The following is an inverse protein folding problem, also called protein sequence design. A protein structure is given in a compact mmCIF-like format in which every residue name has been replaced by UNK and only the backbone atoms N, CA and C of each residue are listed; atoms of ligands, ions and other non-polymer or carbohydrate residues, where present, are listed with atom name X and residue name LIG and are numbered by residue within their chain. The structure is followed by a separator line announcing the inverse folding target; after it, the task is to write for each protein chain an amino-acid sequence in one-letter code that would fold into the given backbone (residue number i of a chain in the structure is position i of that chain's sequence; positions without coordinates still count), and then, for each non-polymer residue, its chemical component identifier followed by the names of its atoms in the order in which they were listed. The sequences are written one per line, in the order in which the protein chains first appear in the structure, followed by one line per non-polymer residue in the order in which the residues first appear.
data_IF_542536114610
#
_entry.id   IF_542536114610
#
_cell.length_a   1.000
_cell.length_b   1.000
_cell.length_c   1.000
_cell.angle_alpha   90.00
_cell.angle_beta   90.00
_cell.angle_gamma   90.00
#
_symmetry.space_group_name_H-M   'P 1'
#
loop_
_entity.id
_entity.type
_entity.pdbx_description
1 polymer ?
#
# COMPACT_ATOMS: atom_id res chain seq x y z
N UNK A 1 -0.85 -3.04 6.21
CA UNK A 1 -0.20 -1.61 6.68
C UNK A 1 0.44 -2.35 7.93
N UNK A 2 -0.49 -2.56 8.80
CA UNK A 2 0.38 -3.76 9.80
C UNK A 2 -0.18 -5.09 9.19
N UNK A 3 1.57 -5.59 9.78
CA UNK A 3 1.62 -7.03 9.59
C UNK A 3 0.92 -7.96 11.13
N UNK A 4 0.85 -8.89 11.09
CA UNK A 4 0.32 -9.65 12.07
C UNK A 4 0.81 -9.36 13.46
N UNK A 5 2.17 -9.27 13.27
CA UNK A 5 3.28 -8.98 14.06
C UNK A 5 4.28 -7.36 14.49
N UNK A 6 3.73 -6.99 13.51
CA UNK A 6 3.92 -5.50 14.01
C UNK A 6 3.39 -4.45 14.87
N UNK A 7 3.82 -3.63 15.15
CA UNK A 7 3.71 -2.81 16.29
C UNK A 7 3.76 -1.61 15.88
N UNK A 8 4.37 -1.20 14.54
CA UNK A 8 4.65 0.22 13.93
C UNK A 8 4.01 -0.56 12.31
N UNK A 9 3.57 0.55 11.59
CA UNK A 9 2.92 0.62 10.04
C UNK A 9 4.30 -0.02 9.16
N UNK A 10 4.26 -1.06 8.18
CA UNK A 10 4.98 -1.27 6.78
C UNK A 10 5.76 -0.22 6.36
N UNK A 11 6.97 0.45 6.56
CA UNK A 11 7.41 1.68 6.00
C UNK A 11 7.10 1.68 4.42
N UNK A 12 6.76 0.58 3.85
CA UNK A 12 6.91 0.94 2.52
C UNK A 12 5.15 1.22 1.91
N UNK A 13 4.71 0.50 2.70
CA UNK A 13 3.09 0.66 3.01
C UNK A 13 3.22 1.97 3.56
N UNK A 14 3.72 2.84 3.72
CA UNK A 14 3.64 4.11 4.77
C UNK A 14 3.62 4.87 3.52
N UNK A 15 4.88 5.10 2.51
CA UNK A 15 5.63 5.45 1.41
C UNK A 15 4.19 5.40 0.67
N UNK A 16 3.96 4.29 -0.08
CA UNK A 16 2.82 4.60 -0.51
C UNK A 16 1.61 5.68 -0.60
N UNK A 17 1.11 4.99 0.82
CA UNK A 17 0.19 5.63 1.41
C UNK A 17 0.43 7.41 1.26
N UNK A 18 1.84 7.73 1.62
CA UNK A 18 2.29 9.12 1.83
C UNK A 18 1.68 9.97 0.23
N UNK A 19 2.04 9.49 -0.56
CA UNK A 19 2.02 9.69 -1.79
C UNK A 19 0.93 9.87 -2.39
N UNK A 20 -0.55 9.05 -1.87
CA UNK A 20 -1.49 9.31 -2.50
C UNK A 20 -2.30 10.02 -1.63
N UNK A 21 -1.75 10.30 -0.16
CA UNK A 21 -2.83 11.08 0.52
C UNK A 21 -2.98 12.36 -0.02
N UNK A 22 -2.02 12.77 -0.43
CA UNK A 22 -1.68 14.33 -0.66
C UNK A 22 -3.13 15.23 -2.25
N UNK A 23 -4.02 13.54 -3.15
CA UNK A 23 -4.37 13.55 -3.89
C UNK A 23 -5.90 13.17 -3.28
N UNK A 24 -5.84 12.43 -2.85
CA UNK A 24 -6.79 11.51 -2.20
C UNK A 24 -8.37 12.27 -1.95
N UNK A 25 -8.36 13.04 -1.46
CA UNK A 25 -9.35 14.31 -2.01
C UNK A 25 -10.11 14.36 -3.26
N UNK A 26 -9.57 14.75 -4.40
CA UNK A 26 -9.41 15.30 -5.78
C UNK A 26 -9.82 13.74 -6.42
N UNK A 27 -9.21 12.62 -5.92
CA UNK A 27 -9.09 11.38 -6.37
C UNK A 27 -10.73 10.85 -5.86
N UNK A 28 -10.95 10.92 -4.37
CA UNK A 28 -12.20 10.78 -4.49
C UNK A 28 -13.70 11.47 -4.81
N UNK A 29 -13.78 12.70 -5.57
CA UNK A 29 -14.55 13.13 -6.86
C UNK A 29 -15.24 12.52 -7.84
N UNK A 30 -14.19 11.37 -8.01
CA UNK A 30 -14.04 10.75 -9.67
C UNK A 30 -14.33 9.07 -9.34
N UNK A 31 -14.04 8.93 -8.18
CA UNK A 31 -13.68 7.14 -7.74
C UNK A 31 -13.56 7.00 -6.12
N UNK A 32 -14.28 5.72 -6.38
CA UNK A 32 -14.49 5.82 -4.27
C UNK A 32 -12.73 4.93 -3.74
N UNK A 33 -11.92 5.62 -3.61
CA UNK A 33 -10.82 5.17 -2.97
C UNK A 33 -10.70 4.70 -1.58
N UNK A 34 -10.17 3.01 -1.42
CA UNK A 34 -10.46 2.79 -0.26
C UNK A 34 -8.98 2.26 0.21
N UNK A 35 -8.65 2.25 1.46
CA UNK A 35 -7.36 1.35 2.24
C UNK A 35 -7.34 0.26 3.22
N UNK A 36 -7.57 -0.82 2.29
CA UNK A 36 -7.74 -2.27 2.81
C UNK A 36 -6.79 -2.70 3.57
N UNK A 37 -7.29 -3.14 4.92
CA UNK A 37 -6.09 -4.09 5.38
C UNK A 37 -6.54 -5.10 6.34
N UNK A 38 -5.79 -6.57 6.67
CA UNK A 38 -6.17 -7.51 7.49
C UNK A 38 -6.36 -6.90 8.70
N UNK A 39 -5.24 -6.11 9.29
CA UNK A 39 -5.13 -5.87 10.42
C UNK A 39 -6.26 -4.65 11.00
N UNK A 40 -6.68 -4.78 12.76
CA UNK A 40 -7.59 -3.80 13.01
C UNK A 40 -7.65 -2.24 12.26
N UNK A 41 -8.74 -2.03 12.08
CA UNK A 41 -8.69 -0.43 10.74
C UNK A 41 -8.17 0.68 12.85
N UNK A 42 -8.40 0.40 13.64
CA UNK A 42 -7.88 1.56 14.99
C UNK A 42 -6.54 1.75 14.73
N UNK A 43 -5.50 1.07 14.43
CA UNK A 43 -4.36 1.49 14.92
C UNK A 43 -3.95 2.40 13.31
N UNK A 44 -4.34 1.29 12.45
CA UNK A 44 -4.11 2.61 11.29
C UNK A 44 -4.93 3.43 11.00
N UNK A 45 -5.89 4.41 11.26
CA UNK A 45 -6.47 5.98 11.64
C UNK A 45 -5.66 6.51 12.56
N UNK A 46 -5.37 6.16 13.88
CA UNK A 46 -4.65 6.38 14.70
C UNK A 46 -2.96 6.80 14.44
N UNK A 47 -2.59 6.02 13.62
CA UNK A 47 -1.10 6.62 12.09
C UNK A 47 -1.25 6.93 11.32
N UNK A 48 -2.58 7.48 10.67
CA UNK A 48 -2.89 8.24 9.83
C UNK A 48 -2.89 9.86 10.40
N UNK A 49 -3.74 9.93 11.57
CA UNK A 49 -3.71 11.04 12.41
C UNK A 49 -2.33 11.51 12.82
N UNK A 50 -1.72 10.44 13.06
CA UNK A 50 -0.74 11.05 13.59
C UNK A 50 0.39 11.61 12.03
N UNK A 51 0.69 11.23 11.10
CA UNK A 51 0.68 11.96 9.91
C UNK A 51 0.21 12.76 9.52
N UNK A 52 -0.82 13.22 10.28
CA UNK A 52 -1.98 14.38 9.46
C UNK A 52 -2.33 14.17 8.12
N UNK A 53 -2.35 12.84 7.45
CA UNK A 53 -3.66 12.09 6.55
C UNK A 53 -5.20 12.06 7.21
N UNK A 54 -5.63 13.06 6.06
CA UNK A 54 -7.46 13.51 6.61
C UNK A 54 -7.82 12.95 5.31
N UNK A 55 -7.63 12.29 4.22
CA UNK A 55 -8.29 11.73 3.20
C UNK A 55 -8.00 10.70 2.76
N UNK A 56 -7.56 9.78 3.48
CA UNK A 56 -7.36 8.50 3.47
C UNK A 56 -8.74 7.70 4.15
N UNK A 57 -9.15 6.58 3.15
CA UNK A 57 -10.49 6.00 4.47
C UNK A 57 -10.33 4.61 4.69
N UNK A 58 -9.78 4.28 5.66
CA UNK A 58 -9.29 2.95 5.88
C UNK A 58 -10.07 2.26 6.02
N UNK A 59 -10.27 0.58 5.56
CA UNK A 59 -11.12 -0.47 6.02
C UNK A 59 -10.61 -1.52 6.37
N UNK A 60 -11.19 -2.49 7.16
CA UNK A 60 -10.54 -3.66 7.88
C UNK A 60 -11.15 -4.45 7.02
N UNK A 61 -10.46 -5.59 6.80
CA UNK A 61 -10.88 -7.12 5.47
C UNK A 61 -11.56 -8.03 7.24
N UNK A 62 -12.16 -8.36 6.95
CA UNK A 62 -13.12 -9.50 7.70
C UNK A 62 -12.42 -10.82 7.31
N UNK A 63 -12.26 -12.03 7.78
CA UNK A 63 -11.70 -12.94 7.53
C UNK A 63 -10.51 -12.85 6.62
N UNK A 64 -10.33 -14.08 5.61
CA UNK A 64 -9.23 -14.33 4.47
C UNK A 64 -9.47 -13.87 3.39
N UNK A 65 -11.10 -14.75 3.15
CA UNK A 65 -11.29 -14.64 1.30
C UNK A 65 -10.78 -13.83 0.56
N UNK A 66 -10.74 -12.16 0.86
CA UNK A 66 -10.70 -11.43 -0.30
C UNK A 66 -9.15 -11.41 -0.42
N UNK A 67 -8.10 -12.03 0.59
CA UNK A 67 -7.15 -11.45 0.46
C UNK A 67 -6.31 -12.87 -0.63
N UNK A 68 -7.32 -13.86 -0.34
CA UNK A 68 -7.03 -15.03 -1.01
C UNK A 68 -7.47 -15.22 -2.45
N UNK A 69 -8.98 -14.48 -2.83
CA UNK A 69 -9.15 -14.28 -3.73
C UNK A 69 -8.14 -13.36 -5.00
N UNK A 70 -7.61 -12.51 -4.40
CA UNK A 70 -6.19 -11.76 -4.53
C UNK A 70 -4.86 -12.45 -4.92
N UNK A 71 -4.99 -13.58 -3.87
CA UNK A 71 -3.58 -14.27 -3.87
C UNK A 71 -2.23 -13.22 -3.11
N UNK A 72 -2.75 -12.44 -2.20
CA UNK A 72 -1.94 -11.82 -1.97
C UNK A 72 -1.30 -12.72 -0.23
N UNK A 73 -1.90 -13.61 0.41
CA UNK A 73 -1.21 -14.36 1.49
C UNK A 73 -0.10 -14.88 0.75
N UNK A 74 0.87 -14.84 2.00
CA UNK A 74 2.32 -14.83 1.89
C UNK A 74 1.87 -16.68 2.68
N UNK A 75 2.84 -17.30 2.95
CA UNK A 75 3.02 -18.60 3.36
C UNK A 75 3.53 -18.89 4.89
N UNK A 76 4.18 -17.25 5.05
CA UNK A 76 4.55 -16.87 6.99
C UNK A 76 3.16 -16.25 7.22
N UNK A 77 2.39 -15.94 6.96
CA UNK A 77 0.88 -15.59 7.63
C UNK A 77 0.79 -14.22 7.34
N UNK A 78 1.84 -13.21 6.11
CA UNK A 78 2.23 -12.20 5.88
C UNK A 78 0.88 -11.85 4.80
N UNK A 79 1.00 -10.13 4.17
CA UNK A 79 -0.18 -10.05 3.11
C UNK A 79 0.90 -9.41 2.21
N UNK A 80 1.10 -9.89 1.03
CA UNK A 80 1.11 -8.55 -0.14
C UNK A 80 0.96 -7.63 -0.68
N UNK A 81 1.47 -6.38 -1.00
CA UNK A 81 1.09 -5.46 -1.32
C UNK A 81 -0.17 -5.62 -2.90
N UNK A 82 -1.08 -4.64 -2.97
CA UNK A 82 -1.68 -4.64 -4.41
C UNK A 82 -2.46 -4.05 -4.35
N UNK A 83 -2.57 -2.82 -5.94
CA UNK A 83 -3.38 -2.35 -6.10
C UNK A 83 -4.44 -2.74 -6.79
N UNK A 84 -5.83 -2.25 -6.23
CA UNK A 84 -6.79 -2.98 -7.30
C UNK A 84 -8.23 -1.96 -7.68
N UNK A 85 -8.51 -2.18 -8.68
CA UNK A 85 -9.53 -1.18 -9.33
C UNK A 85 -10.39 -2.43 -9.85
N UNK A 86 -12.03 -1.91 -9.22
CA UNK A 86 -13.53 -2.26 -9.39
C UNK A 86 -13.95 -1.27 -10.59
N UNK A 87 -14.99 -2.02 -10.81
CA UNK A 87 -15.80 -1.25 -11.93
C UNK A 87 -17.08 -1.81 -11.47
N UNK A 88 -18.02 -1.05 -11.08
CA UNK A 88 -19.59 -0.97 -10.92
C UNK A 88 -20.57 -1.33 -12.32
N UNK A 89 -21.30 -2.53 -12.42
CA UNK A 89 -21.96 -2.42 -13.89
C UNK A 89 -23.49 -2.96 -13.16
N UNK A 90 -24.12 -1.97 -13.15
CA UNK A 90 -25.37 -2.03 -11.86
C UNK A 90 -25.24 -2.15 -10.70
N UNK A 91 -25.71 -3.59 -9.88
CA UNK A 91 -25.40 -3.95 -8.53
C UNK A 91 -24.19 -5.13 -8.70
N UNK A 92 -23.58 -5.20 -9.77
CA UNK A 92 -22.30 -6.59 -10.03
C UNK A 92 -21.15 -5.66 -9.72
N UNK A 93 -20.31 -5.79 -9.41
CA UNK A 93 -18.91 -5.38 -8.85
C UNK A 93 -17.99 -6.14 -9.23
N UNK A 94 -17.14 -5.57 -10.31
CA UNK A 94 -16.18 -6.69 -10.97
C UNK A 94 -14.79 -6.24 -10.99
N UNK A 95 -13.55 -7.13 -10.87
CA UNK A 95 -12.34 -6.91 -10.91
C UNK A 95 -11.99 -6.55 -13.02
N UNK A 96 -11.69 -5.02 -12.47
CA UNK A 96 -10.95 -4.45 -13.47
C UNK A 96 -9.59 -4.37 -14.04
N UNK A 97 -8.68 -3.39 -12.84
CA UNK A 97 -7.97 -3.93 -12.74
C UNK A 97 -7.01 -4.27 -11.95
N UNK A 98 -5.95 -5.23 -11.81
CA UNK A 98 -5.02 -4.59 -10.40
C UNK A 98 -3.25 -5.26 -10.96
N UNK A 99 -2.77 -4.87 -10.32
CA UNK A 99 -1.39 -4.64 -9.96
C UNK A 99 -1.03 -5.48 -8.33
N UNK A 100 0.03 -6.49 -8.23
CA UNK A 100 0.31 -6.91 -7.10
C UNK A 100 1.94 -7.67 -7.20
N UNK A 101 3.28 -7.15 -7.39
CA UNK A 101 4.23 -6.97 -6.83
C UNK A 101 4.65 -7.87 -5.97
N UNK A 102 4.98 -8.52 -5.87
CA UNK A 102 5.20 -9.89 -5.39
C UNK A 102 6.72 -10.31 -4.95
N UNK A 103 6.76 -10.79 -3.70
CA UNK A 103 8.80 -10.75 -3.57
C UNK A 103 9.39 -11.56 -4.50
N UNK A 104 8.74 -12.70 -5.24
CA UNK A 104 9.53 -13.41 -6.42
C UNK A 104 9.66 -12.70 -7.44
N UNK A 105 8.56 -11.39 -7.67
CA UNK A 105 8.86 -10.90 -8.70
C UNK A 105 9.73 -9.82 -8.41
N UNK A 106 10.14 -9.10 -7.59
CA UNK A 106 11.37 -8.17 -6.93
C UNK A 106 12.67 -8.75 -7.97
N UNK A 107 13.65 -7.50 -8.24
CA UNK A 107 14.85 -7.81 -8.89
C UNK A 107 15.88 -8.65 -7.79
N UNK A 108 17.11 -9.38 -7.75
CA UNK A 108 17.60 -9.37 -6.66
C UNK A 108 17.90 -8.06 -5.94
N UNK A 109 17.91 -8.72 -4.65
CA UNK A 109 18.29 -7.03 -3.62
C UNK A 109 17.41 -6.28 -3.74
N UNK A 110 16.03 -6.29 -4.10
CA UNK A 110 15.33 -5.18 -4.30
C UNK A 110 13.62 -5.32 -3.52
N UNK A 111 13.44 -4.35 -2.92
CA UNK A 111 11.99 -4.70 -2.38
C UNK A 111 10.91 -4.46 -3.34
N UNK A 112 9.74 -5.05 -2.26
CA UNK A 112 8.08 -4.96 -2.88
C UNK A 112 7.85 -3.61 -2.97
N UNK A 113 7.29 -3.02 -4.27
CA UNK A 113 7.36 -1.49 -4.18
C UNK A 113 5.91 -1.57 -5.18
N UNK A 114 4.69 -2.24 -5.29
CA UNK A 114 3.71 -2.22 -6.18
C UNK A 114 3.34 -1.14 -6.36
N UNK A 115 2.81 -0.85 -8.15
CA UNK A 115 2.54 0.57 -8.49
C UNK A 115 3.37 1.52 -7.97
N UNK A 116 4.90 1.56 -8.64
CA UNK A 116 5.86 2.46 -7.72
C UNK A 116 5.42 3.87 -8.97
N UNK A 117 5.30 3.71 -10.11
CA UNK A 117 4.96 5.69 -10.48
C UNK A 117 3.63 5.99 -9.38
N UNK A 118 2.96 5.52 -9.01
CA UNK A 118 1.97 5.95 -8.00
C UNK A 118 2.62 6.93 -6.54
N UNK A 119 3.75 5.64 -5.94
CA UNK A 119 4.48 6.00 -5.04
C UNK A 119 5.76 6.34 -5.62
N UNK A 120 5.90 8.07 -5.65
CA UNK A 120 6.80 8.37 -6.30
C UNK A 120 8.25 8.70 -5.81
N UNK A 121 8.81 8.03 -4.60
CA UNK A 121 9.67 7.81 -4.36
C UNK A 121 10.91 7.11 -5.06
N UNK A 122 10.04 5.40 -5.82
CA UNK A 122 10.91 5.11 -6.68
C UNK A 122 11.73 5.91 -7.61
N UNK A 123 10.31 6.06 -8.63
CA UNK A 123 10.19 6.97 -9.82
C UNK A 123 11.58 8.10 -9.31
N UNK A 124 11.54 8.74 -8.34
CA UNK A 124 12.36 9.95 -8.19
C UNK A 124 13.68 9.52 -7.71
N UNK A 125 14.03 8.70 -7.25
CA UNK A 125 15.38 7.81 -6.90
C UNK A 125 16.06 6.95 -8.16
N UNK A 126 15.62 6.70 -9.06
CA UNK A 126 15.88 6.16 -10.31
C UNK A 126 16.02 7.12 -11.25
N UNK A 127 16.06 8.31 -11.44
CA UNK A 127 16.16 9.63 -12.17
C UNK A 127 17.62 9.88 -11.28
N UNK A 128 18.01 9.62 -10.38
CA UNK A 128 19.32 9.81 -9.71
C UNK A 128 20.20 9.23 -10.10
N UNK A 129 22.03 9.27 -10.43
CA UNK A 129 22.89 8.73 -10.98
C UNK A 129 23.00 7.52 -9.70
N UNK A 130 22.97 7.78 -8.71
CA UNK A 130 23.65 6.72 -7.89
C UNK A 130 21.79 6.10 -7.82
N UNK A 131 20.88 5.97 -8.07
CA UNK A 131 19.83 4.98 -8.32
C UNK A 131 19.02 4.85 -7.14
N UNK A 132 18.40 3.98 -6.35
CA UNK A 132 17.55 3.96 -5.33
C UNK A 132 18.24 3.00 -4.13
N UNK A 133 19.31 2.27 -4.49
CA UNK A 133 20.49 1.27 -3.53
C UNK A 133 20.06 0.20 -3.25
N UNK A 134 20.93 -0.60 -2.22
CA UNK A 134 20.46 -2.10 -2.13
C UNK A 134 20.39 -1.43 -0.83
N UNK A 135 21.06 -0.81 -0.41
CA UNK A 135 21.20 -1.03 1.71
C UNK A 135 20.24 -0.04 1.49
N UNK A 136 19.43 0.52 1.45
CA UNK A 136 18.58 1.17 1.89
C UNK A 136 17.14 0.95 1.54
N UNK A 137 16.17 1.60 3.02
CA UNK A 137 14.56 1.15 2.82
C UNK A 137 14.24 2.59 3.38
N UNK A 138 12.80 2.87 3.24
CA UNK A 138 12.09 4.02 3.63
C UNK A 138 12.09 3.27 5.43
N UNK A 139 11.90 4.57 6.29
CA UNK A 139 11.94 4.83 7.17
C UNK A 139 10.55 5.11 8.03
N UNK A 140 9.54 5.07 9.37
CA UNK A 140 8.77 5.56 9.28
C UNK A 140 9.05 7.75 10.01
N UNK A 141 10.48 7.20 10.16
CA UNK A 141 11.47 8.33 11.24
C UNK A 141 12.65 8.41 10.49
N UNK A 142 13.34 9.48 10.00
CA UNK A 142 15.11 9.99 10.19
C UNK A 142 15.24 10.69 11.31
N UNK A 143 16.57 10.45 11.60
CA UNK A 143 17.08 11.70 12.08
C UNK A 143 17.09 13.05 11.13
N UNK A 144 17.07 13.98 12.16
CA UNK A 144 17.28 15.11 11.88
C UNK A 144 18.63 16.05 12.29
#
# INVERSE_FOLDING_TARGET
MYGPMRDRPCPMCTNWLGSVNGNASDISQRASLKILGRSPVEPQIAFAQERDWRSLEFVQIVGDDYANDLGLLTPDGGESPALVVYRRDGDNVRLFWSSAMRLEMAEPDQDTRDAPDIASLWSILDLTPEGRGADWYPKLEYAR
#
